data_IF_232586664241
#
_entry.id   IF_232586664241
#
_cell.length_a   1.000
_cell.length_b   1.000
_cell.length_c   1.000
_cell.angle_alpha   90.00
_cell.angle_beta   90.00
_cell.angle_gamma   90.00
#
_symmetry.space_group_name_H-M   'P 1'
#
loop_
_entity.id
_entity.type
_entity.pdbx_description
1 polymer ?
#
# COMPACT_ATOMS: atom_id res chain seq x y z
N UNK A 1 -19.03 -5.86 5.55
CA UNK A 1 -17.80 -4.73 6.04
C UNK A 1 -17.98 -3.13 5.77
N UNK A 2 -17.88 -2.66 6.17
CA UNK A 2 -17.36 -0.96 6.30
C UNK A 2 -16.58 -0.30 6.43
N UNK A 3 -16.30 0.62 5.48
CA UNK A 3 -15.10 1.57 5.78
C UNK A 3 -15.21 2.53 7.03
N UNK A 4 -14.14 2.73 8.24
CA UNK A 4 -13.90 3.20 9.10
C UNK A 4 -12.50 4.28 8.89
N UNK A 5 -13.35 5.04 8.25
CA UNK A 5 -12.14 6.43 7.63
C UNK A 5 -11.75 6.95 8.84
N UNK A 6 -10.64 6.98 9.03
CA UNK A 6 -10.23 7.65 10.31
C UNK A 6 -8.71 8.82 9.73
N UNK A 7 -8.40 9.61 10.66
CA UNK A 7 -6.98 10.36 10.74
C UNK A 7 -6.31 9.50 11.58
N UNK A 8 -4.74 9.69 10.98
CA UNK A 8 -3.76 9.48 12.13
C UNK A 8 -2.51 10.02 12.02
N UNK A 9 -2.30 10.27 13.40
CA UNK A 9 -0.92 11.55 13.56
C UNK A 9 0.45 10.57 12.91
N UNK A 10 0.11 9.52 13.87
CA UNK A 10 1.34 8.69 13.56
C UNK A 10 1.78 8.20 12.62
N UNK A 11 0.84 7.63 11.82
CA UNK A 11 1.02 7.80 10.09
C UNK A 11 1.75 8.68 9.24
N UNK A 12 1.12 9.60 9.77
CA UNK A 12 1.52 10.91 8.56
C UNK A 12 2.71 11.35 9.14
N UNK A 13 3.22 11.47 10.40
CA UNK A 13 4.61 11.33 10.81
C UNK A 13 6.11 10.34 10.10
N UNK A 14 4.92 9.64 10.38
CA UNK A 14 6.08 8.49 9.32
C UNK A 14 5.69 8.44 7.67
N UNK A 15 4.56 9.02 7.29
CA UNK A 15 4.29 9.12 6.11
C UNK A 15 5.56 10.43 5.49
N UNK A 16 5.80 11.45 6.14
CA UNK A 16 6.30 12.33 5.91
C UNK A 16 7.59 12.26 5.92
N UNK A 17 8.92 11.03 6.40
CA UNK A 17 10.25 10.36 5.70
C UNK A 17 10.47 10.42 4.64
N UNK A 18 9.06 10.01 3.74
CA UNK A 18 9.24 10.14 2.32
C UNK A 18 10.11 11.12 1.81
N UNK A 19 9.42 12.94 2.65
CA UNK A 19 9.57 14.07 1.69
C UNK A 19 11.37 14.66 2.68
N UNK A 20 11.22 13.79 3.97
CA UNK A 20 12.60 14.00 4.32
C UNK A 20 13.90 13.26 3.49
N UNK A 21 13.80 12.34 2.83
CA UNK A 21 15.03 11.56 1.94
C UNK A 21 15.16 13.24 1.22
N UNK A 22 14.53 14.24 0.69
CA UNK A 22 14.88 15.11 -0.12
C UNK A 22 14.80 14.42 -2.04
N UNK A 23 14.24 13.41 -1.68
CA UNK A 23 13.73 12.95 -3.38
C UNK A 23 12.81 13.49 -4.00
N UNK A 24 13.19 14.42 -5.44
CA UNK A 24 12.16 15.58 -5.96
C UNK A 24 11.06 14.61 -6.16
N UNK A 25 11.32 13.28 -6.59
CA UNK A 25 10.05 12.56 -6.35
C UNK A 25 8.41 12.36 -5.45
N UNK A 26 8.84 12.58 -4.37
CA UNK A 26 8.26 12.92 -3.21
C UNK A 26 8.03 14.93 -3.07
N UNK A 27 9.22 15.53 -3.58
CA UNK A 27 8.65 16.50 -3.01
C UNK A 27 8.35 17.72 -3.82
N UNK A 28 7.89 16.89 -5.10
CA UNK A 28 7.05 17.39 -5.96
C UNK A 28 5.41 17.99 -5.34
N UNK A 29 5.21 16.73 -4.24
CA UNK A 29 4.13 17.24 -3.61
C UNK A 29 4.08 17.44 -2.22
N UNK A 30 5.41 17.88 -1.44
CA UNK A 30 5.43 17.61 -0.42
C UNK A 30 6.14 19.23 0.34
N UNK A 31 6.82 19.66 -0.75
CA UNK A 31 7.40 20.82 -1.10
C UNK A 31 7.18 21.82 0.18
N UNK A 32 6.09 22.31 0.46
CA UNK A 32 5.81 22.85 1.61
C UNK A 32 5.72 22.64 3.06
N UNK A 33 5.61 21.71 3.48
CA UNK A 33 6.00 20.69 4.75
C UNK A 33 7.76 20.83 5.08
N UNK A 34 8.04 20.01 3.85
CA UNK A 34 9.61 20.05 3.23
C UNK A 34 10.38 21.20 3.79
N UNK A 35 10.04 22.10 3.20
CA UNK A 35 10.50 24.14 3.06
C UNK A 35 10.24 24.16 4.75
N UNK A 36 9.41 23.92 5.30
CA UNK A 36 8.96 24.64 6.75
C UNK A 36 9.85 23.40 7.88
N UNK A 37 10.18 22.30 7.84
CA UNK A 37 10.52 21.53 8.67
C UNK A 37 12.10 21.27 8.30
N UNK A 38 12.62 20.14 7.32
CA UNK A 38 13.38 19.76 6.91
C UNK A 38 15.11 21.16 7.33
N UNK A 39 14.84 22.31 6.80
CA UNK A 39 15.77 23.21 6.86
C UNK A 39 16.52 23.44 8.52
N UNK A 40 15.77 23.87 9.37
CA UNK A 40 15.63 23.40 10.92
C UNK A 40 15.83 22.38 11.17
N UNK A 41 15.39 21.08 10.62
CA UNK A 41 16.82 19.62 11.46
C UNK A 41 18.55 19.77 11.48
N UNK A 42 18.62 19.42 12.47
CA UNK A 42 20.04 19.12 13.13
C UNK A 42 21.04 18.73 11.79
N UNK A 43 22.12 19.00 11.68
CA UNK A 43 23.41 18.19 10.89
C UNK A 43 23.20 16.80 11.14
N UNK A 44 23.02 16.19 12.67
CA UNK A 44 22.81 15.15 12.61
C UNK A 44 21.71 14.52 12.62
N UNK A 45 20.32 14.44 12.47
CA UNK A 45 19.15 14.12 12.22
C UNK A 45 19.03 14.27 10.23
N UNK A 46 19.68 15.02 9.59
CA UNK A 46 19.87 15.41 7.90
C UNK A 46 20.81 14.03 7.84
N UNK A 47 22.02 13.64 8.39
CA UNK A 47 22.85 12.67 8.14
C UNK A 47 22.33 11.04 8.62
N UNK A 48 21.66 10.95 9.78
CA UNK A 48 20.57 10.01 9.93
C UNK A 48 19.61 9.21 9.07
N UNK A 49 18.96 10.35 8.62
CA UNK A 49 18.21 10.49 6.93
C UNK A 49 18.63 9.70 6.26
N UNK A 50 19.90 10.21 5.81
CA UNK A 50 20.71 9.90 4.66
C UNK A 50 21.61 8.33 4.74
N UNK A 51 21.91 8.50 6.07
CA UNK A 51 22.15 6.71 6.40
C UNK A 51 21.13 5.83 6.72
N UNK A 52 19.62 5.93 6.69
CA UNK A 52 18.73 5.43 6.83
C UNK A 52 18.05 4.81 5.10
N UNK A 53 18.18 6.19 4.37
CA UNK A 53 17.99 5.89 2.97
C UNK A 53 19.26 4.46 2.53
N UNK A 54 20.14 4.98 2.91
CA UNK A 54 21.13 3.95 2.54
C UNK A 54 21.46 2.12 3.14
N UNK A 55 20.99 2.04 4.01
CA UNK A 55 20.64 1.03 4.57
C UNK A 55 19.40 0.02 4.29
N UNK A 56 18.25 0.81 4.18
CA UNK A 56 16.88 0.47 3.21
C UNK A 56 17.24 0.31 1.79
N UNK A 57 17.84 0.80 1.47
CA UNK A 57 17.79 0.80 -0.02
C UNK A 57 17.18 1.45 -1.17
N UNK A 58 16.13 2.41 -0.88
CA UNK A 58 15.51 3.50 -1.62
C UNK A 58 14.78 4.68 -0.47
N UNK A 59 14.21 5.34 -1.28
CA UNK A 59 13.57 7.01 -0.20
C UNK A 59 12.15 6.59 -0.01
N UNK A 60 11.32 4.90 -0.41
CA UNK A 60 10.67 5.07 0.30
C UNK A 60 10.28 4.03 1.62
N UNK A 61 10.79 5.11 2.92
CA UNK A 61 10.74 4.39 4.44
C UNK A 61 9.62 4.28 5.14
N UNK A 62 8.27 4.89 4.01
CA UNK A 62 6.61 4.87 4.93
C UNK A 62 6.29 3.75 4.86
N UNK A 63 6.49 2.45 3.93
CA UNK A 63 5.49 1.56 3.99
C UNK A 63 6.26 0.22 5.03
N UNK A 64 7.76 0.33 4.94
CA UNK A 64 8.13 -0.43 6.14
C UNK A 64 7.42 -0.09 7.81
N UNK A 65 7.81 1.49 7.82
CA UNK A 65 7.59 2.14 9.21
C UNK A 65 6.07 1.90 9.39
N UNK A 66 5.12 2.04 8.77
CA UNK A 66 3.56 2.08 8.71
C UNK A 66 3.04 0.33 9.14
N UNK A 67 3.42 -0.19 8.08
CA UNK A 67 3.26 -1.59 8.30
C UNK A 67 3.75 -2.44 9.62
N UNK A 68 4.60 -1.95 9.78
CA UNK A 68 5.68 -2.62 11.26
C UNK A 68 4.52 -1.88 12.57
N UNK A 69 4.33 -0.24 12.93
CA UNK A 69 3.38 -0.03 14.15
C UNK A 69 2.22 -0.15 13.58
N UNK A 70 1.40 -0.42 12.30
CA UNK A 70 0.05 -1.05 12.40
C UNK A 70 -0.20 -2.57 13.16
N UNK A 71 0.18 -3.36 13.43
CA UNK A 71 0.48 -4.52 13.62
C UNK A 71 0.33 -4.20 15.14
N UNK A 72 0.49 -3.11 16.00
CA UNK A 72 0.07 -2.92 16.85
C UNK A 72 -0.83 -2.46 17.71
N UNK A 73 -1.65 -3.07 18.77
CA UNK A 73 -3.18 -2.51 19.40
C UNK A 73 -2.65 -0.89 19.65
N UNK A 74 -3.66 -0.13 19.31
CA UNK A 74 -4.20 1.56 19.71
C UNK A 74 -2.83 1.60 19.25
N UNK A 75 -1.95 1.56 18.53
CA UNK A 75 -0.95 1.97 17.72
C UNK A 75 -1.55 3.45 17.40
N UNK A 76 -2.65 3.81 16.78
CA UNK A 76 -3.27 5.02 16.78
C UNK A 76 -2.97 6.40 17.65
N UNK A 77 -3.56 5.70 19.39
CA UNK A 77 -3.47 6.60 20.07
C UNK A 77 -2.65 6.43 21.05
N UNK A 78 -1.37 5.74 20.88
CA UNK A 78 0.10 5.61 21.65
C UNK A 78 0.96 6.71 20.85
N UNK A 79 2.05 7.22 21.59
CA UNK A 79 3.42 7.84 21.11
C UNK A 79 3.93 7.24 20.11
N UNK A 80 4.30 7.28 18.94
CA UNK A 80 4.88 6.97 17.77
C UNK A 80 6.66 6.32 18.70
N UNK A 81 7.03 7.32 19.20
CA UNK A 81 8.41 6.95 19.87
C UNK A 81 8.31 5.35 20.68
N UNK A 82 7.33 5.55 21.36
CA UNK A 82 7.19 4.75 22.79
C UNK A 82 6.98 3.18 22.08
N UNK A 83 5.58 3.30 20.43
CA UNK A 83 5.75 2.32 19.68
C UNK A 83 7.30 1.34 19.22
N UNK A 84 7.93 2.41 18.72
CA UNK A 84 9.31 2.13 18.18
C UNK A 84 10.34 1.82 18.86
N UNK A 85 10.30 2.20 20.05
CA UNK A 85 11.29 1.60 21.19
C UNK A 85 11.18 0.60 21.70
N UNK A 86 9.65 -0.31 21.52
CA UNK A 86 9.43 -1.65 21.78
C UNK A 86 9.32 -2.67 20.75
N UNK A 87 10.94 -2.69 20.80
CA UNK A 87 11.29 -4.45 20.14
C UNK A 87 10.11 -5.66 20.28
N UNK A 88 10.08 -6.05 21.09
CA UNK A 88 9.43 -6.74 21.55
C UNK A 88 8.14 -7.40 21.37
N UNK A 89 7.62 -5.79 21.82
CA UNK A 89 5.73 -5.86 21.33
C UNK A 89 5.59 -5.68 19.53
N UNK A 90 6.41 -5.29 19.20
CA UNK A 90 6.33 -5.04 17.80
C UNK A 90 6.64 -6.09 16.81
N UNK A 91 7.87 -6.95 17.30
CA UNK A 91 8.29 -8.16 16.64
C UNK A 91 6.85 -9.17 17.07
N UNK A 92 6.32 -9.40 17.92
CA UNK A 92 5.13 -10.13 18.43
C UNK A 92 3.89 -9.97 17.83
N UNK A 93 3.58 -8.45 17.58
CA UNK A 93 2.77 -8.26 17.24
C UNK A 93 2.80 -8.61 15.55
N UNK A 94 3.75 -8.04 14.70
CA UNK A 94 3.98 -8.10 13.25
C UNK A 94 3.80 -9.24 12.79
N UNK A 95 4.60 -10.28 13.46
CA UNK A 95 4.98 -12.11 13.47
C UNK A 95 3.62 -12.88 12.86
N UNK A 96 2.60 -12.27 13.36
CA UNK A 96 0.98 -12.74 13.39
C UNK A 96 0.65 -12.54 11.79
N UNK A 97 1.38 -11.77 11.28
CA UNK A 97 0.54 -11.40 9.84
C UNK A 97 1.32 -11.87 8.68
N UNK A 98 0.63 -12.44 7.60
CA UNK A 98 1.63 -13.08 6.11
C UNK A 98 3.29 -12.40 5.81
N UNK A 99 2.73 -10.94 5.70
CA UNK A 99 3.94 -10.34 5.08
C UNK A 99 4.90 -10.51 6.49
N UNK A 100 5.53 -10.88 7.68
CA UNK A 100 6.35 -10.96 8.39
C UNK A 100 7.45 -12.02 7.48
N UNK A 101 8.64 -11.29 8.08
CA UNK A 101 10.01 -12.37 7.48
C UNK A 101 10.85 -12.48 8.24
N UNK A 102 11.52 -12.64 8.86
CA UNK A 102 12.20 -12.61 10.20
C UNK A 102 13.67 -12.51 10.02
N UNK A 103 14.29 -12.52 8.61
CA UNK A 103 15.54 -12.16 7.99
C UNK A 103 15.04 -10.70 7.89
N UNK A 104 14.18 -10.56 7.12
CA UNK A 104 13.58 -8.80 7.06
C UNK A 104 13.71 -8.27 8.29
N UNK A 105 13.31 -8.47 8.94
CA UNK A 105 12.64 -8.04 9.90
C UNK A 105 14.15 -7.77 10.50
N UNK A 106 15.20 -8.55 11.02
CA UNK A 106 16.36 -8.29 11.56
C UNK A 106 17.59 -7.05 10.67
N UNK A 107 17.01 -7.03 9.76
CA UNK A 107 17.67 -5.92 8.39
C UNK A 107 16.57 -4.36 8.86
N UNK A 108 15.63 -4.81 8.96
CA UNK A 108 14.62 -3.44 9.09
C UNK A 108 14.61 -2.44 10.34
N UNK A 109 14.75 -3.63 11.14
CA UNK A 109 14.18 -3.12 12.94
C UNK A 109 15.38 -2.14 13.51
N UNK A 110 16.61 -2.31 12.99
CA UNK A 110 17.53 -1.43 12.97
C UNK A 110 17.59 -0.11 12.46
N UNK A 111 16.79 0.07 11.35
CA UNK A 111 16.40 1.44 10.33
C UNK A 111 15.46 1.96 11.28
N UNK A 112 14.43 0.93 11.83
CA UNK A 112 13.55 2.22 12.56
C UNK A 112 13.88 2.48 14.19
N UNK A 113 14.68 1.88 14.72
CA UNK A 113 15.28 2.66 15.50
C UNK A 113 15.87 3.87 15.38
N UNK A 114 16.67 4.50 14.34
CA UNK A 114 17.34 5.59 14.15
C UNK A 114 16.40 6.75 13.71
N UNK A 115 15.11 6.25 13.05
CA UNK A 115 13.94 6.98 12.90
C UNK A 115 13.17 8.03 14.22
N UNK A 116 13.48 6.83 15.15
CA UNK A 116 13.24 7.60 16.53
C UNK A 116 13.62 8.96 17.21
N UNK A 117 15.16 9.72 16.83
CA UNK A 117 15.79 11.08 17.42
C UNK A 117 14.88 11.49 16.36
N UNK A 118 14.94 11.64 15.01
CA UNK A 118 14.22 12.22 13.80
C UNK A 118 13.33 12.77 14.37
N UNK A 119 12.04 11.86 14.62
CA UNK A 119 10.73 11.74 15.21
C UNK A 119 10.81 13.28 16.49
N UNK A 120 11.46 12.52 17.08
CA UNK A 120 11.55 13.80 18.58
C UNK A 120 12.37 15.19 18.33
N UNK A 121 12.89 14.92 17.56
CA UNK A 121 13.37 16.60 16.69
C UNK A 121 12.05 17.00 16.14
N UNK A 122 11.61 16.09 15.21
CA UNK A 122 10.28 16.89 14.29
C UNK A 122 9.45 17.17 15.33
N UNK A 123 9.01 16.78 16.72
CA UNK A 123 8.00 16.83 17.86
C UNK A 123 8.36 18.32 18.13
N UNK A 124 9.65 18.33 18.66
CA UNK A 124 10.26 19.71 19.34
C UNK A 124 10.24 21.01 18.34
N UNK A 125 10.18 20.81 16.52
CA UNK A 125 10.27 21.68 16.12
C UNK A 125 8.44 22.13 15.72
N UNK A 126 7.30 21.55 16.55
CA UNK A 126 5.92 21.54 16.70
C UNK A 126 5.31 20.94 15.63
N UNK A 127 6.26 19.73 14.84
CA UNK A 127 5.11 19.27 13.59
C UNK A 127 4.16 18.54 14.08
N UNK A 128 3.49 18.04 15.24
CA UNK A 128 2.07 18.07 15.99
C UNK A 128 1.28 18.57 16.07
N UNK A 129 1.50 19.88 16.43
CA UNK A 129 1.14 20.81 16.28
C UNK A 129 0.82 22.00 15.30
N UNK A 130 1.18 21.55 14.04
CA UNK A 130 1.46 22.08 13.02
C UNK A 130 0.39 20.84 12.12
N UNK A 131 0.60 19.72 12.48
CA UNK A 131 -0.04 18.57 11.62
C UNK A 131 -2.05 19.17 12.08
N UNK A 132 -1.99 19.09 13.61
CA UNK A 132 -3.10 19.58 14.34
C UNK A 132 -3.97 20.31 13.70
N UNK A 133 -3.05 21.68 13.28
CA UNK A 133 -3.74 22.49 13.09
C UNK A 133 -3.88 23.10 11.58
N UNK A 134 -3.10 22.27 10.64
CA UNK A 134 -3.17 22.60 9.17
C UNK A 134 -3.83 21.33 8.57
N UNK A 135 -2.90 20.33 9.07
CA UNK A 135 -3.46 19.14 8.36
C UNK A 135 -4.78 18.12 8.76
N UNK A 136 -4.66 17.98 9.77
CA UNK A 136 -6.02 17.44 10.84
C UNK A 136 -7.56 17.85 10.34
N UNK A 137 -7.42 19.10 10.07
CA UNK A 137 -8.97 19.48 9.37
C UNK A 137 -9.19 19.99 8.00
N UNK A 138 -8.45 19.47 7.51
CA UNK A 138 -8.26 19.14 5.66
C UNK A 138 -8.58 17.46 5.41
N UNK A 139 -8.28 16.92 6.87
CA UNK A 139 -8.33 15.15 6.49
C UNK A 139 -9.86 14.77 6.91
N UNK A 140 -10.18 16.08 8.21
CA UNK A 140 -11.77 15.50 8.70
C UNK A 140 -12.56 16.51 7.84
N UNK A 141 -12.83 17.23 6.93
CA UNK A 141 -13.00 17.31 6.19
C UNK A 141 -13.16 16.18 4.89
N UNK A 142 -12.19 15.59 4.46
CA UNK A 142 -12.26 15.05 3.51
C UNK A 142 -12.96 13.26 4.23
N UNK A 143 -12.93 13.40 4.97
CA UNK A 143 -13.28 11.95 5.57
C UNK A 143 -14.59 12.38 5.56
N UNK A 144 -15.38 13.49 5.84
CA UNK A 144 -17.24 13.88 6.04
C UNK A 144 -17.45 13.14 4.28
N UNK A 145 -16.71 14.07 3.63
CA UNK A 145 -17.23 13.71 2.01
C UNK A 145 -17.00 12.04 1.66
N UNK A 146 -15.87 12.08 2.25
CA UNK A 146 -15.96 10.20 1.43
C UNK A 146 -16.58 8.95 2.29
N UNK A 147 -16.76 9.52 3.60
CA UNK A 147 -18.46 8.43 4.12
C UNK A 147 -19.41 8.84 3.59
N UNK A 148 -19.99 10.08 3.26
CA UNK A 148 -21.26 9.91 2.21
C UNK A 148 -21.29 8.64 0.97
N UNK A 149 -19.95 9.53 0.24
CA UNK A 149 -19.61 8.73 -1.16
C UNK A 149 -19.36 7.13 -1.43
N UNK A 150 -18.62 6.73 0.08
CA UNK A 150 -18.71 5.04 0.43
C UNK A 150 -19.74 4.52 0.70
N UNK A 151 -20.59 5.33 1.34
CA UNK A 151 -22.05 5.12 1.57
C UNK A 151 -22.99 4.72 0.42
N UNK A 152 -22.75 4.93 -0.36
CA UNK A 152 -23.42 4.62 -2.21
C UNK A 152 -23.24 2.65 -2.51
N UNK A 153 -22.07 2.43 -1.97
CA UNK A 153 -21.32 1.50 -2.76
C UNK A 153 -21.51 0.42 -1.36
N UNK A 154 -21.97 -0.78 -2.16
CA UNK A 154 -21.51 -2.09 -1.10
C UNK A 154 -20.49 -2.94 -1.17
N UNK A 155 -19.23 -2.64 -0.85
CA UNK A 155 -17.76 -2.96 -1.29
C UNK A 155 -17.76 -4.49 -0.47
N UNK A 156 -18.24 -4.65 0.56
CA UNK A 156 -18.03 -5.73 1.61
C UNK A 156 -18.79 -6.78 0.81
N UNK A 157 -19.98 -7.09 -0.13
CA UNK A 157 -20.63 -8.67 -0.44
C UNK A 157 -19.40 -9.08 -1.53
N UNK A 158 -18.91 -8.10 -2.36
CA UNK A 158 -18.25 -7.68 -3.62
C UNK A 158 -16.53 -8.14 -3.37
N UNK A 159 -16.09 -7.64 -2.29
CA UNK A 159 -14.71 -8.53 -1.41
C UNK A 159 -15.20 -9.74 -1.01
N UNK A 160 -16.20 -10.15 -0.46
CA UNK A 160 -16.37 -11.92 0.17
C UNK A 160 -16.82 -12.38 -0.69
N UNK A 161 -16.71 -12.44 -1.75
CA UNK A 161 -16.49 -13.45 -3.22
C UNK A 161 -15.46 -13.85 -3.55
N UNK A 162 -14.26 -12.61 -3.47
CA UNK A 162 -12.81 -12.66 -3.97
C UNK A 162 -12.04 -12.88 -3.35
N UNK A 163 -12.42 -12.58 -1.64
CA UNK A 163 -10.98 -12.67 -0.85
C UNK A 163 -11.95 -13.34 -0.12
N UNK A 164 -10.88 -13.96 0.73
CA UNK A 164 -11.26 -14.68 2.54
C UNK A 164 -11.22 -13.88 3.40
N UNK A 165 -11.51 -12.55 3.36
CA UNK A 165 -11.43 -11.47 4.12
C UNK A 165 -13.46 -11.16 4.61
N UNK A 166 -13.79 -11.90 5.97
CA UNK A 166 -15.02 -12.16 6.65
C UNK A 166 -15.52 -10.98 7.26
N UNK A 167 -16.09 -10.48 6.51
CA UNK A 167 -17.12 -9.03 7.93
C UNK A 167 -16.49 -8.20 9.30
N UNK A 168 -15.04 -8.15 8.80
CA UNK A 168 -13.93 -7.30 9.50
C UNK A 168 -14.30 -5.96 9.37
N UNK A 169 -14.43 -4.92 10.05
CA UNK A 169 -14.40 -3.17 9.67
C UNK A 169 -13.07 -2.85 9.21
N UNK A 170 -12.90 -2.58 8.29
CA UNK A 170 -11.98 -2.09 6.86
C UNK A 170 -11.66 -0.86 7.66
N UNK A 171 -10.34 -0.49 7.93
CA UNK A 171 -9.69 0.99 8.35
C UNK A 171 -8.99 1.35 7.24
N UNK A 172 -9.79 2.32 6.92
CA UNK A 172 -9.08 3.40 5.53
C UNK A 172 -8.29 4.76 6.47
N UNK A 173 -7.28 4.74 6.54
CA UNK A 173 -6.43 6.04 7.41
C UNK A 173 -6.33 7.28 5.98
N UNK A 174 -7.03 8.41 6.58
CA UNK A 174 -6.45 8.93 5.45
C UNK A 174 -5.12 10.00 5.82
N UNK A 175 -4.23 10.47 5.47
CA UNK A 175 -2.90 10.65 5.67
C UNK A 175 -2.36 11.89 4.72
N UNK A 176 -1.83 13.01 4.96
CA UNK A 176 -0.85 14.12 4.40
C UNK A 176 0.13 13.83 3.65
N UNK A 177 0.60 12.87 3.99
CA UNK A 177 2.43 12.63 3.03
C UNK A 177 2.28 11.41 2.54
N UNK A 178 1.60 10.59 2.20
CA UNK A 178 1.10 9.44 1.76
C UNK A 178 1.29 9.59 0.16
N UNK A 179 1.04 10.74 -1.00
CA UNK A 179 0.95 11.14 -2.35
C UNK A 179 3.03 10.67 -2.74
N UNK A 180 3.03 9.92 -3.59
CA UNK A 180 1.20 9.17 -4.55
C UNK A 180 1.02 8.18 -4.55
N UNK A 181 1.25 7.44 -2.55
CA UNK A 181 1.29 6.25 -3.02
C UNK A 181 -0.30 6.04 -2.06
N UNK A 182 -0.80 4.64 -2.26
CA UNK A 182 -1.00 3.90 -1.40
C UNK A 182 -0.46 3.16 -0.95
N UNK A 183 -0.99 2.62 0.73
CA UNK A 183 0.06 1.90 1.68
C UNK A 183 -0.65 1.00 2.53
N UNK A 184 -0.25 -0.45 1.87
CA UNK A 184 -1.19 -1.45 2.46
C UNK A 184 -0.57 -1.58 4.39
N UNK A 185 -1.42 -1.74 5.15
CA UNK A 185 -1.35 -1.91 6.75
C UNK A 185 -1.39 -3.33 7.22
N UNK A 186 -1.28 -3.70 8.26
CA UNK A 186 -1.63 -4.74 8.95
C UNK A 186 -3.01 -5.18 9.01
N UNK A 187 -3.88 -6.22 8.73
CA UNK A 187 -5.06 -6.70 8.72
C UNK A 187 -5.89 -5.69 7.81
N UNK A 188 -7.37 -6.08 7.29
CA UNK A 188 -8.04 -4.95 6.38
C UNK A 188 -7.74 -3.86 6.58
N UNK A 189 -6.46 -2.84 6.39
CA UNK A 189 -6.43 -1.52 7.00
C UNK A 189 -5.51 -1.15 5.84
N UNK A 190 -5.25 0.35 5.37
CA UNK A 190 -4.59 1.09 4.67
C UNK A 190 -4.43 2.17 4.91
N UNK A 191 -3.76 3.04 4.27
CA UNK A 191 -3.82 4.55 3.87
C UNK A 191 -3.44 5.26 2.96
N UNK A 192 -4.99 6.21 2.50
CA UNK A 192 -4.42 6.94 1.00
C UNK A 192 -4.51 8.43 1.79
N UNK A 193 -4.03 9.24 0.60
CA UNK A 193 -3.28 10.69 0.63
C UNK A 193 -5.21 11.55 0.60
N UNK A 194 -5.39 12.22 1.92
CA UNK A 194 -6.49 12.88 1.50
C UNK A 194 -6.77 13.71 0.57
N UNK A 195 -5.83 14.31 -0.54
CA UNK A 195 -6.01 14.83 -1.46
C UNK A 195 -6.39 14.23 -3.06
N UNK A 196 -6.38 13.13 -2.65
CA UNK A 196 -6.82 12.28 -3.69
C UNK A 196 -8.74 12.45 -3.95
N UNK A 197 -9.04 12.49 -5.13
CA UNK A 197 -10.79 12.01 -5.11
C UNK A 197 -11.11 11.29 -4.80
N UNK A 198 -12.47 10.96 -4.49
CA UNK A 198 -13.25 9.83 -3.74
C UNK A 198 -13.17 8.86 -4.34
N UNK A 199 -13.10 8.91 -5.81
CA UNK A 199 -13.05 7.57 -7.11
C UNK A 199 -11.73 6.96 -6.65
N UNK A 200 -10.64 7.83 -7.04
CA UNK A 200 -9.29 7.92 -6.64
C UNK A 200 -8.93 6.48 -4.91
N UNK A 201 -9.58 7.69 -4.45
CA UNK A 201 -9.28 6.80 -3.19
C UNK A 201 -9.66 5.62 -2.56
N UNK A 202 -11.45 5.40 -3.41
CA UNK A 202 -12.08 4.10 -3.74
C UNK A 202 -11.37 2.94 -4.07
N UNK A 203 -10.63 3.41 -5.72
CA UNK A 203 -9.91 2.41 -6.36
C UNK A 203 -8.84 2.07 -5.34
N UNK A 204 -7.65 2.84 -5.09
CA UNK A 204 -7.13 2.67 -3.89
C UNK A 204 -7.16 1.69 -2.86
N UNK A 205 -8.19 1.95 -2.54
CA UNK A 205 -8.94 1.30 -1.46
C UNK A 205 -9.24 -0.51 -1.72
N UNK A 206 -9.73 -0.67 -2.47
CA UNK A 206 -10.18 -1.41 -2.97
C UNK A 206 -8.75 -2.99 -3.61
N UNK A 207 -8.10 -1.65 -4.26
CA UNK A 207 -6.63 -2.59 -4.76
C UNK A 207 -5.77 -3.04 -3.87
N UNK A 208 -5.74 -2.16 -2.44
CA UNK A 208 -5.07 -2.67 -1.34
C UNK A 208 -5.55 -3.85 -0.65
N UNK A 209 -6.87 -3.59 -0.75
CA UNK A 209 -7.29 -4.67 0.03
C UNK A 209 -7.13 -6.27 -0.61
N UNK A 210 -6.28 -6.14 -2.15
CA UNK A 210 -6.31 -7.49 -2.37
C UNK A 210 -4.53 -7.58 -2.31
N UNK A 211 -3.81 -7.18 -1.59
CA UNK A 211 -2.63 -7.54 -1.05
C UNK A 211 -2.69 -8.51 0.07
N UNK A 212 -2.04 -9.80 0.14
CA UNK A 212 -1.86 -10.11 -1.43
C UNK A 212 -2.43 -11.39 -1.42
N UNK A 213 -3.09 -11.36 -2.98
CA UNK A 213 -3.96 -11.87 -3.13
C UNK A 213 -4.05 -14.03 -3.02
N UNK A 214 -2.94 -13.98 -2.76
CA UNK A 214 -2.60 -15.85 -2.18
C UNK A 214 -1.37 -15.74 -1.33
N UNK A 215 -1.43 -16.90 -1.19
CA UNK A 215 -0.31 -17.14 -0.24
C UNK A 215 0.90 -17.67 -1.43
N UNK A 216 1.92 -17.12 -1.57
CA UNK A 216 2.95 -17.09 -2.36
C UNK A 216 3.70 -18.78 -2.57
N UNK A 217 3.36 -19.35 -1.58
CA UNK A 217 3.75 -20.95 -1.13
C UNK A 217 3.24 -21.78 -1.66
N UNK A 218 1.89 -21.46 -1.80
CA UNK A 218 0.52 -22.20 -2.40
C UNK A 218 0.68 -22.36 -3.75
N UNK A 219 1.25 -21.11 -4.76
CA UNK A 219 0.80 -20.87 -5.88
C UNK A 219 2.40 -20.89 -6.99
N UNK A 220 3.02 -21.03 -5.97
CA UNK A 220 4.71 -20.79 -6.51
C UNK A 220 4.93 -22.10 -7.73
N UNK A 221 4.45 -23.19 -8.20
CA UNK A 221 4.35 -23.79 -9.51
C UNK A 221 3.72 -22.85 -10.69
N UNK A 222 2.90 -21.83 -10.20
CA UNK A 222 1.74 -21.09 -11.16
C UNK A 222 2.51 -19.67 -11.43
N UNK A 223 3.21 -19.43 -10.36
CA UNK A 223 3.90 -17.68 -10.15
C UNK A 223 5.54 -18.11 -11.07
N UNK A 224 6.04 -19.23 -11.13
CA UNK A 224 7.70 -20.03 -12.51
C UNK A 224 6.97 -20.21 -13.34
N UNK A 225 5.58 -20.47 -14.08
CA UNK A 225 5.50 -20.80 -15.01
C UNK A 225 4.62 -19.39 -15.80
N UNK A 226 4.32 -18.39 -15.49
CA UNK A 226 3.97 -16.99 -15.99
C UNK A 226 5.33 -15.83 -15.64
N UNK A 227 6.59 -16.38 -15.15
CA UNK A 227 8.08 -15.72 -14.64
C UNK A 227 8.32 -15.89 -15.93
N UNK A 228 7.94 -17.22 -16.25
CA UNK A 228 8.67 -17.68 -17.76
C UNK A 228 8.09 -17.65 -19.32
N UNK A 229 7.30 -17.10 -19.32
CA UNK A 229 6.77 -16.35 -20.23
C UNK A 229 7.04 -14.87 -20.49
N UNK A 230 7.84 -15.37 -22.16
CA UNK A 230 8.47 -13.95 -23.16
C UNK A 230 7.88 -12.26 -22.95
N UNK A 231 6.11 -12.62 -23.29
CA UNK A 231 5.94 -11.12 -23.04
C UNK A 231 5.92 -11.29 -21.35
N UNK A 232 5.42 -11.54 -20.14
CA UNK A 232 5.92 -11.47 -19.20
C UNK A 232 7.06 -10.62 -18.48
N UNK A 233 8.51 -11.74 -19.22
CA UNK A 233 9.76 -11.20 -18.78
C UNK A 233 10.45 -9.68 -19.73
N UNK A 234 9.42 -9.77 -21.05
CA UNK A 234 9.44 -8.20 -21.96
C UNK A 234 8.97 -7.33 -21.06
N UNK A 235 8.00 -7.36 -20.41
CA UNK A 235 7.19 -6.28 -19.56
C UNK A 235 8.16 -6.03 -18.25
N UNK A 236 7.95 -7.44 -17.60
CA UNK A 236 9.05 -6.90 -16.36
C UNK A 236 10.65 -5.58 -16.52
N UNK A 237 10.81 -6.30 -17.73
CA UNK A 237 12.37 -5.73 -17.79
C UNK A 237 12.10 -4.67 -18.25
N UNK A 238 11.48 -4.12 -18.87
CA UNK A 238 10.74 -2.58 -19.53
C UNK A 238 9.90 -1.83 -18.61
N UNK A 239 10.22 -1.86 -17.17
CA UNK A 239 9.07 -1.66 -16.26
C UNK A 239 9.79 0.08 -16.23
N UNK A 240 8.88 0.81 -15.20
CA UNK A 240 8.76 2.59 -15.27
C UNK A 240 10.40 2.57 -14.21
N UNK A 241 11.11 2.99 -14.19
CA UNK A 241 12.78 2.87 -13.36
C UNK A 241 12.39 3.62 -11.71
N UNK A 242 11.37 4.37 -11.54
CA UNK A 242 10.74 5.21 -10.97
C UNK A 242 9.42 4.35 -9.80
N UNK A 243 9.03 3.25 -10.77
CA UNK A 243 7.97 2.33 -9.96
C UNK A 243 7.84 0.78 -10.26
N UNK A 244 9.70 0.16 -10.48
CA UNK A 244 9.39 -0.99 -11.25
C UNK A 244 9.45 -2.17 -10.02
N UNK A 245 8.72 -3.22 -9.28
CA UNK A 245 8.77 -4.13 -8.96
C UNK A 245 9.61 -4.99 -9.26
N UNK A 246 10.22 -5.22 -7.58
CA UNK A 246 11.50 -6.41 -7.78
C UNK A 246 11.27 -7.16 -7.02
N UNK A 247 11.18 -8.39 -6.44
CA UNK A 247 11.54 -9.47 -7.91
C UNK A 247 10.23 -9.65 -8.82
N UNK A 248 10.51 -10.45 -9.55
CA UNK A 248 9.56 -10.69 -10.57
C UNK A 248 8.00 -10.90 -10.24
N UNK A 249 8.46 -11.91 -9.20
CA UNK A 249 7.28 -12.61 -8.33
C UNK A 249 6.30 -11.06 -8.24
N UNK A 250 6.71 -10.17 -7.30
CA UNK A 250 5.99 -9.28 -7.31
C UNK A 250 5.31 -8.13 -7.70
N UNK A 251 6.11 -8.68 -9.46
CA UNK A 251 5.06 -7.59 -10.83
C UNK A 251 4.40 -9.05 -11.09
N UNK A 252 4.64 -10.00 -10.70
CA UNK A 252 3.27 -11.02 -11.04
C UNK A 252 1.79 -10.59 -10.02
N UNK A 253 2.33 -10.33 -8.77
CA UNK A 253 1.76 -10.17 -7.96
C UNK A 253 0.67 -8.95 -7.95
N UNK A 254 1.65 -8.02 -8.56
CA UNK A 254 0.81 -6.55 -9.06
C UNK A 254 0.30 -6.77 -9.56
N UNK A 255 -0.06 -7.63 -11.07
CA UNK A 255 -0.65 -8.02 -11.87
C UNK A 255 -2.17 -8.39 -11.49
N UNK A 256 -2.45 -9.20 -10.65
CA UNK A 256 -3.80 -9.80 -10.15
C UNK A 256 -4.05 -9.15 -9.47
N UNK A 257 -3.59 -8.34 -8.32
CA UNK A 257 -4.14 -7.26 -7.59
C UNK A 257 -4.94 -6.52 -8.76
N UNK A 258 -3.82 -5.51 -9.67
CA UNK A 258 -4.19 -4.94 -10.24
C UNK A 258 -5.86 -5.05 -10.79
N UNK A 259 -6.21 -6.33 -11.86
CA UNK A 259 -6.85 -7.10 -11.91
C UNK A 259 -7.98 -7.51 -11.33
N UNK A 260 -7.96 -7.82 -10.20
CA UNK A 260 -9.08 -8.01 -9.05
C UNK A 260 -9.54 -6.27 -8.73
N UNK A 261 -8.61 -5.74 -8.53
CA UNK A 261 -9.08 -3.97 -8.18
C UNK A 261 -10.18 -3.35 -9.11
N UNK A 262 -10.02 -3.31 -10.95
CA UNK A 262 -10.14 -3.19 -11.36
C UNK A 262 -11.67 -3.45 -11.59
N UNK A 263 -11.34 -5.28 -11.73
CA UNK A 263 -12.93 -5.68 -11.77
C UNK A 263 -13.75 -5.34 -10.39
N UNK A 264 -13.72 -4.77 -9.47
CA UNK A 264 -14.07 -4.58 -8.22
C UNK A 264 -14.90 -2.84 -8.96
N UNK A 265 -13.58 -2.09 -9.15
CA UNK A 265 -13.95 -0.52 -9.51
C UNK A 265 -15.43 -0.83 -11.02
N UNK A 266 -15.06 -1.90 -11.83
CA UNK A 266 -16.01 -1.55 -12.93
C UNK A 266 -17.50 -2.23 -12.48
N UNK A 267 -17.41 -3.56 -11.44
CA UNK A 267 -18.33 -4.22 -11.34
C UNK A 267 -19.59 -2.71 -10.27
N UNK A 268 -18.68 -2.23 -9.46
CA UNK A 268 -18.86 -0.78 -8.85
C UNK A 268 -19.86 0.75 -9.65
N UNK A 269 -19.40 0.32 -11.00
CA UNK A 269 -19.65 1.29 -11.97
C UNK A 269 -18.65 2.28 -11.82
N UNK A 270 -17.57 2.49 -11.02
CA UNK A 270 -16.75 3.54 -10.50
C UNK A 270 -15.79 3.68 -12.05
N UNK A 271 -15.23 2.53 -12.53
CA UNK A 271 -14.36 2.33 -13.61
C UNK A 271 -15.23 2.26 -14.46
N UNK A 272 -14.94 2.96 -16.14
CA UNK A 272 -16.32 2.30 -16.94
C UNK A 272 -15.05 1.40 -18.11
N UNK A 273 -13.95 2.08 -18.28
CA UNK A 273 -13.09 1.82 -19.42
C UNK A 273 -12.01 1.14 -18.94
N UNK A 274 -12.18 -0.19 -18.37
CA UNK A 274 -11.32 -0.82 -17.78
C UNK A 274 -9.83 -0.84 -18.86
N UNK A 275 -10.32 -2.01 -20.10
CA UNK A 275 -8.96 -2.00 -20.77
C UNK A 275 -8.31 -0.65 -21.93
N UNK A 276 -8.70 0.59 -20.94
CA UNK A 276 -8.10 2.19 -21.39
C UNK A 276 -7.01 1.58 -20.57
N UNK A 277 -7.82 1.78 -19.16
CA UNK A 277 -7.36 2.06 -17.89
C UNK A 277 -5.88 1.11 -17.97
N UNK A 278 -5.86 -0.19 -18.05
CA UNK A 278 -4.62 -0.96 -18.31
C UNK A 278 -3.57 -0.92 -19.30
N UNK A 279 -4.41 -0.24 -20.38
CA UNK A 279 -3.07 0.13 -21.19
C UNK A 279 -2.29 1.53 -21.28
N UNK A 280 -3.24 2.52 -20.18
CA UNK A 280 -3.05 3.45 -20.05
C UNK A 280 -1.35 3.65 -18.76
N UNK A 281 -1.94 2.77 -17.01
CA UNK A 281 -1.79 2.75 -16.54
C UNK A 281 -0.51 1.91 -16.02
N UNK A 282 0.66 2.69 -15.50
CA UNK A 282 2.09 2.16 -15.23
C UNK A 282 2.73 1.84 -17.07
N UNK A 283 2.14 2.60 -17.42
CA UNK A 283 2.92 2.85 -18.81
C UNK A 283 2.50 1.43 -19.97
N UNK A 284 0.75 0.77 -18.94
CA UNK A 284 0.66 -0.62 -19.75
C UNK A 284 1.71 -1.54 -19.40
N UNK A 285 2.54 -1.63 -18.27
CA UNK A 285 3.20 -2.68 -17.96
C UNK A 285 2.62 -4.12 -17.28
N UNK A 286 1.50 -3.77 -17.16
CA UNK A 286 0.72 -5.45 -16.77
C UNK A 286 0.23 -5.88 -17.40
N UNK A 287 0.85 -6.56 -18.00
CA UNK A 287 0.27 -7.07 -19.27
C UNK A 287 -0.55 -8.63 -19.12
N UNK A 288 -0.86 -9.27 -17.94
CA UNK A 288 -1.39 -10.12 -17.06
C UNK A 288 -2.75 -9.63 -16.84
N UNK A 289 -3.28 -8.35 -15.91
CA UNK A 289 -4.18 -7.22 -16.02
C UNK A 289 -4.92 -7.94 -16.84
N UNK A 290 -4.94 -7.47 -18.08
CA UNK A 290 -6.35 -7.53 -18.68
C UNK A 290 -6.89 -9.10 -19.24
N UNK A 291 -6.27 -9.87 -19.39
CA UNK A 291 -6.71 -11.06 -19.48
C UNK A 291 -7.03 -11.58 -18.12
N UNK A 292 -6.24 -11.49 -17.07
CA UNK A 292 -7.17 -11.82 -15.62
C UNK A 292 -8.35 -11.19 -15.25
N UNK A 293 -8.88 -9.82 -15.86
CA UNK A 293 -9.50 -9.46 -15.57
C UNK A 293 -10.48 -9.71 -16.94
N UNK A 294 -10.81 -10.58 -17.93
CA UNK A 294 -11.01 -11.03 -18.87
C UNK A 294 -11.36 -12.36 -18.30
N UNK A 295 -10.85 -12.73 -17.71
CA UNK A 295 -11.16 -14.49 -17.26
C UNK A 295 -12.20 -14.27 -15.60
N UNK A 296 -12.02 -12.99 -14.97
CA UNK A 296 -12.93 -12.86 -13.88
C UNK A 296 -14.36 -12.49 -14.53
N UNK A 297 -14.21 -12.14 -15.88
CA UNK A 297 -15.35 -10.81 -16.03
C UNK A 297 -16.54 -13.42 -16.87
N UNK A 298 -15.74 -14.19 -17.37
CA UNK A 298 -15.84 -14.93 -18.41
C UNK A 298 -16.38 -16.19 -18.19
N UNK A 299 -15.76 -16.35 -16.08
CA UNK A 299 -15.43 -17.59 -15.40
C UNK A 299 -15.76 -16.67 -14.03
N UNK A 300 -16.79 -16.66 -13.46
CA UNK A 300 -16.96 -15.73 -12.05
C UNK A 300 -16.60 -17.11 -10.47
N UNK A 301 -15.40 -16.13 -10.05
CA UNK A 301 -15.32 -16.76 -8.98
C UNK A 301 -16.33 -17.17 -7.63
N UNK A 302 -16.84 -18.66 -7.29
CA UNK A 302 -17.86 -18.63 -6.58
C UNK A 302 -16.91 -18.76 -4.76
N UNK A 303 -17.92 -18.33 -4.17
CA UNK A 303 -17.33 -17.71 -2.59
C UNK A 303 -16.97 -19.39 -1.98
N UNK A 304 -16.97 -20.43 -2.48
CA UNK A 304 -16.75 -22.27 -2.20
C UNK A 304 -15.56 -21.99 -2.66
N UNK A 305 -14.93 -21.55 -3.57
CA UNK A 305 -13.85 -21.98 -4.18
C UNK A 305 -12.80 -20.89 -3.91
N UNK A 306 -11.82 -22.42 -3.42
CA UNK A 306 -10.44 -21.08 -2.95
C UNK A 306 -9.65 -20.45 -4.08
N UNK A 307 -9.01 -19.42 -3.47
CA UNK A 307 -8.62 -18.45 -4.98
C UNK A 307 -7.25 -19.02 -5.26
N UNK A 308 -6.12 -19.53 -4.96
CA UNK A 308 -5.35 -20.10 -5.41
C UNK A 308 -5.79 -21.74 -6.16
N UNK A 309 -6.86 -22.05 -5.87
CA UNK A 309 -7.07 -22.75 -6.45
C UNK A 309 -7.91 -21.99 -8.41
N UNK A 310 -8.77 -21.49 -8.56
CA UNK A 310 -9.18 -20.63 -9.22
C UNK A 310 -7.73 -19.28 -9.86
N UNK A 311 -6.88 -19.19 -8.88
CA UNK A 311 -5.80 -18.75 -10.06
C UNK A 311 -4.89 -19.58 -10.84
N UNK A 312 -4.68 -20.95 -10.28
CA UNK A 312 -3.81 -22.17 -10.94
C UNK A 312 -5.08 -21.93 -12.03
N UNK A 313 -6.24 -22.29 -12.49
CA UNK A 313 -7.10 -22.17 -13.42
C UNK A 313 -6.82 -21.35 -14.11
N UNK A 314 -6.52 -20.39 -14.44
CA UNK A 314 -6.29 -18.78 -15.04
C UNK A 314 -5.02 -19.26 -15.35
N UNK A 315 -3.84 -19.57 -14.75
CA UNK A 315 -2.64 -19.88 -15.52
C UNK A 315 -3.04 -20.81 -16.56
N UNK A 316 -3.50 -21.56 -16.31
CA UNK A 316 -3.58 -23.11 -17.29
C UNK A 316 -4.11 -22.41 -18.44
N UNK A 317 -5.10 -21.89 -19.06
CA UNK A 317 -6.25 -21.56 -20.27
C UNK A 317 -5.08 -20.00 -20.64
N UNK A 318 -4.43 -19.40 -19.39
CA UNK A 318 -3.44 -18.17 -20.24
C UNK A 318 -2.26 -19.07 -20.53
N UNK A 319 -1.65 -19.83 -20.84
CA UNK A 319 -0.68 -20.62 -20.76
C UNK A 319 -1.03 -21.04 -22.20
N UNK A 320 -2.43 -21.70 -22.58
CA UNK A 320 -2.59 -22.59 -23.61
C UNK A 320 -2.48 -21.75 -24.82
N UNK A 321 -3.23 -20.57 -24.44
CA UNK A 321 -3.34 -18.92 -25.52
C UNK A 321 -2.11 -18.55 -26.10
N UNK A 322 -1.30 -18.77 -25.15
CA UNK A 322 0.42 -18.28 -25.84
C UNK A 322 0.78 -19.64 -26.37
N UNK A 323 0.82 -20.34 -25.92
CA UNK A 323 1.43 -21.52 -27.24
C UNK A 323 0.83 -21.96 -28.31
#
# INVERSE_FOLDING_TARGET
MKFKVLPSYNLDVLCFFNSLTSDPFYLKHHSEDYNKFYPKLSTKAKNAIKQVVKQHGNTLLSTSLTSAISAMLDFNDRNVVELLSNEEEMKNSYSKYVYYNEEKWNLEYPIFKQVIPIISELESLGFKNHWKNNRLPLIMNKINELNLYLSEYNIGDMLGDLTNIKDEDCSLYLCSYTRPHGIKLCGPSFISDYSYTNKTTLSISVHEMFHPPYNINNVSKEVKILSNLENVKKAYNNQNPNSRYSPIEDFIEENIVEALGIFVCYKLGVETEPFTYFKEHDEGSHVISPDFFQYLLDNPKTKEQDFEVYFSEFVKEYKQKLS
#
